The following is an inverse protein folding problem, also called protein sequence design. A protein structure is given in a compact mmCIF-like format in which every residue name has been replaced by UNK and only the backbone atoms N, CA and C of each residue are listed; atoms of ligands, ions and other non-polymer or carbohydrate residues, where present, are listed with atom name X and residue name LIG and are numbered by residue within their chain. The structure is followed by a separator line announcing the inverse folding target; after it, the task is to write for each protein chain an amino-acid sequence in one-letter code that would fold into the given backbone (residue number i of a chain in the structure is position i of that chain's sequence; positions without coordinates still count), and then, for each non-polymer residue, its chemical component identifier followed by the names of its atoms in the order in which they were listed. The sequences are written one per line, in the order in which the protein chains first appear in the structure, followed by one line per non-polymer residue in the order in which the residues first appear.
data_IF_721143608043
#
_entry.id   IF_721143608043
#
_cell.length_a   1.000
_cell.length_b   1.000
_cell.length_c   1.000
_cell.angle_alpha   90.00
_cell.angle_beta   90.00
_cell.angle_gamma   90.00
#
_symmetry.space_group_name_H-M   'P 1'
#
loop_
_entity.id
_entity.type
_entity.pdbx_description
1 polymer ?
#
# COMPACT_ATOMS: atom_id res chain seq x y z
N UNK A 1 -12.83 -3.82 -8.09
CA UNK A 1 -14.32 -4.32 -8.12
C UNK A 1 -13.84 -5.93 -8.45
N UNK A 2 -14.28 -7.02 -7.77
CA UNK A 2 -13.94 -8.35 -7.73
C UNK A 2 -15.32 -9.63 -7.63
N UNK A 3 -14.72 -10.34 -8.26
CA UNK A 3 -16.15 -11.64 -8.96
C UNK A 3 -16.28 -12.20 -7.17
N UNK A 4 -17.52 -12.74 -7.24
CA UNK A 4 -17.86 -13.74 -6.21
C UNK A 4 -16.65 -14.54 -5.32
N UNK A 5 -15.66 -15.17 -6.34
CA UNK A 5 -14.82 -16.03 -6.51
C UNK A 5 -13.57 -14.98 -5.61
N UNK A 6 -13.35 -13.74 -5.83
CA UNK A 6 -12.47 -12.78 -5.57
C UNK A 6 -11.24 -12.92 -6.23
N UNK A 7 -11.58 -12.77 -7.34
CA UNK A 7 -10.19 -12.52 -8.56
C UNK A 7 -11.03 -10.80 -9.02
N UNK A 8 -9.65 -10.14 -9.50
CA UNK A 8 -9.85 -8.71 -9.43
C UNK A 8 -10.52 -8.61 -10.85
N UNK A 9 -11.42 -7.61 -10.63
CA UNK A 9 -12.16 -6.93 -11.95
C UNK A 9 -11.56 -5.57 -12.34
N UNK A 10 -10.72 -5.05 -11.86
CA UNK A 10 -10.36 -4.35 -12.11
C UNK A 10 -10.79 -2.94 -11.34
N UNK A 11 -10.09 -1.88 -11.51
CA UNK A 11 -10.43 -0.62 -10.54
C UNK A 11 -11.45 0.12 -11.80
N UNK A 12 -12.99 1.29 -10.56
CA UNK A 12 -13.66 1.69 -11.22
C UNK A 12 -13.22 3.00 -10.91
N UNK A 13 -12.95 4.29 -11.97
CA UNK A 13 -12.81 5.80 -11.78
C UNK A 13 -14.02 6.06 -12.09
N UNK A 14 -13.66 7.37 -11.24
CA UNK A 14 -14.97 8.28 -11.03
C UNK A 14 -14.25 9.66 -11.68
N UNK A 15 -15.54 10.87 -12.32
CA UNK A 15 -15.23 11.97 -13.07
C UNK A 15 -14.69 12.90 -11.71
N UNK A 16 -15.05 12.56 -10.51
CA UNK A 16 -14.92 13.55 -9.55
C UNK A 16 -14.81 12.83 -8.17
N UNK A 17 -13.96 13.80 -7.32
CA UNK A 17 -13.39 13.25 -6.02
C UNK A 17 -14.85 13.22 -4.89
N UNK A 18 -14.68 12.77 -3.84
CA UNK A 18 -15.46 12.61 -2.83
C UNK A 18 -15.90 13.55 -2.22
N UNK A 19 -17.04 13.54 -2.14
CA UNK A 19 -17.80 14.97 -1.70
C UNK A 19 -17.20 15.16 0.43
N UNK A 20 -17.29 13.95 0.69
CA UNK A 20 -16.78 13.93 2.71
C UNK A 20 -16.31 12.41 2.69
N UNK A 21 -15.80 12.47 3.20
CA UNK A 21 -14.64 11.14 4.18
C UNK A 21 -15.47 11.12 5.51
N UNK A 22 -16.02 10.43 6.05
CA UNK A 22 -16.47 10.09 7.48
C UNK A 22 -15.87 8.57 7.88
N UNK A 23 -14.93 8.92 9.37
CA UNK A 23 -14.41 7.78 9.95
C UNK A 23 -14.45 7.95 11.17
N UNK A 24 -15.32 6.39 11.66
CA UNK A 24 -15.77 6.16 12.78
C UNK A 24 -14.45 5.67 13.28
N UNK A 25 -13.91 6.29 14.27
CA UNK A 25 -12.97 6.15 14.97
C UNK A 25 -13.37 4.50 16.26
N UNK A 26 -14.74 4.79 16.69
CA UNK A 26 -15.00 3.68 17.55
C UNK A 26 -14.70 2.24 16.97
N UNK A 27 -15.04 2.09 15.26
CA UNK A 27 -14.99 1.06 15.12
C UNK A 27 -13.57 0.76 14.44
N UNK A 28 -12.74 1.80 14.05
CA UNK A 28 -11.14 1.69 14.02
C UNK A 28 -10.47 1.11 14.78
N UNK A 29 -10.68 1.34 16.07
CA UNK A 29 -9.96 1.47 17.32
C UNK A 29 -10.55 -0.49 18.11
N UNK A 30 -11.33 -1.15 17.14
CA UNK A 30 -11.85 -2.34 17.19
C UNK A 30 -11.44 -3.39 16.45
N UNK A 31 -11.32 -3.21 15.21
CA UNK A 31 -10.63 -3.51 14.19
C UNK A 31 -9.55 -4.61 14.56
N UNK A 32 -9.36 -5.61 13.76
CA UNK A 32 -7.89 -6.53 13.67
C UNK A 32 -6.58 -5.58 13.42
N UNK A 33 -5.61 -5.96 14.50
CA UNK A 33 -4.94 -4.65 14.17
C UNK A 33 -3.74 -5.09 12.39
N UNK A 34 -4.46 -6.19 12.23
CA UNK A 34 -3.53 -6.19 10.83
C UNK A 34 -4.26 -5.67 9.62
N UNK A 35 -5.69 -4.98 9.89
CA UNK A 35 -6.46 -4.55 8.67
C UNK A 35 -5.46 -3.10 8.58
N UNK A 36 -5.44 -2.39 9.87
CA UNK A 36 -4.86 -1.16 9.90
C UNK A 36 -3.25 -1.41 9.34
N UNK A 37 -2.47 -2.64 10.09
CA UNK A 37 -1.02 -2.96 9.09
C UNK A 37 -1.22 -2.94 7.74
N UNK A 38 -2.26 -3.69 7.21
CA UNK A 38 -2.11 -3.91 5.78
C UNK A 38 -2.76 -2.36 5.38
N UNK A 39 -3.33 -1.58 5.56
CA UNK A 39 -3.60 0.23 5.35
C UNK A 39 -2.04 0.65 5.34
N UNK A 40 -1.20 0.71 6.31
CA UNK A 40 0.04 0.99 6.58
C UNK A 40 0.58 0.72 4.90
N UNK A 41 0.87 -0.56 4.85
CA UNK A 41 1.98 -0.77 3.38
C UNK A 41 1.23 -0.55 2.56
N UNK A 42 -0.15 -0.53 2.31
CA UNK A 42 -0.91 0.27 0.94
C UNK A 42 -0.98 2.08 1.00
N UNK A 43 -0.47 2.60 2.03
CA UNK A 43 -0.50 3.97 2.21
C UNK A 43 1.32 4.18 1.87
N UNK A 44 2.49 3.25 2.56
CA UNK A 44 3.58 3.27 1.69
C UNK A 44 4.12 3.58 0.58
N UNK A 45 3.16 2.26 -0.45
CA UNK A 45 3.17 2.25 -1.77
C UNK A 45 2.97 3.21 -2.02
N UNK A 46 2.44 4.06 -1.52
CA UNK A 46 1.98 5.68 -2.59
C UNK A 46 3.45 6.39 -2.72
N UNK A 47 4.33 6.25 -1.43
CA UNK A 47 5.55 7.02 -1.75
C UNK A 47 6.77 6.06 -3.05
N UNK A 48 6.49 4.69 -2.72
CA UNK A 48 7.40 4.23 -3.05
C UNK A 48 6.96 4.04 -4.59
N UNK A 49 5.80 4.18 -4.96
CA UNK A 49 5.02 3.92 -6.44
C UNK A 49 5.38 5.23 -7.56
N UNK A 50 4.98 6.38 -6.43
CA UNK A 50 4.34 7.54 -7.24
C UNK A 50 6.25 8.16 -8.28
N UNK A 51 7.19 7.29 -7.24
CA UNK A 51 8.30 7.81 -8.10
C UNK A 51 8.74 6.82 -9.44
N UNK A 52 7.99 5.38 -9.55
CA UNK A 52 7.91 4.77 -10.88
C UNK A 52 8.90 4.84 -11.88
N UNK A 53 9.84 4.45 -11.37
CA UNK A 53 11.72 4.12 -12.15
C UNK A 53 12.45 5.46 -11.96
N UNK A 54 12.12 6.33 -11.08
CA UNK A 54 13.21 7.27 -10.70
C UNK A 54 13.64 7.11 -9.42
N UNK A 55 14.82 7.67 -8.87
CA UNK A 55 15.70 7.75 -7.50
C UNK A 55 14.80 8.67 -7.34
N UNK A 56 14.51 10.39 -8.01
CA UNK A 56 14.17 11.45 -7.06
C UNK A 56 13.21 12.15 -7.98
N UNK A 57 12.44 12.44 -7.25
CA UNK A 57 10.95 13.50 -7.99
C UNK A 57 11.58 14.93 -7.77
N UNK A 58 12.33 15.89 -8.73
CA UNK A 58 12.50 16.78 -8.26
C UNK A 58 11.30 17.99 -9.17
N UNK A 59 11.10 19.45 -8.45
CA UNK A 59 10.06 19.80 -9.18
C UNK A 59 10.11 20.62 -10.45
N UNK A 60 11.28 20.88 -11.25
CA UNK A 60 11.58 20.93 -12.32
C UNK A 60 11.24 20.21 -13.82
N UNK A 61 11.13 18.72 -12.84
CA UNK A 61 11.38 17.38 -13.59
C UNK A 61 9.26 17.31 -14.04
N UNK A 62 9.21 17.33 -13.29
CA UNK A 62 7.62 17.14 -13.28
C UNK A 62 6.27 18.07 -13.20
N UNK A 63 5.15 17.82 -13.07
CA UNK A 63 4.18 18.72 -12.97
C UNK A 63 3.97 19.25 -11.33
N UNK A 64 3.52 20.23 -11.21
CA UNK A 64 3.13 20.80 -9.75
C UNK A 64 2.12 20.09 -8.57
N UNK A 65 1.12 19.36 -9.74
CA UNK A 65 0.29 18.38 -9.35
C UNK A 65 0.73 17.06 -9.22
N UNK A 66 1.73 16.48 -9.59
CA UNK A 66 2.51 15.65 -9.39
C UNK A 66 3.99 15.99 -8.21
N UNK A 67 4.35 16.51 -8.16
CA UNK A 67 5.55 17.39 -7.28
C UNK A 67 4.50 17.01 -5.91
N UNK A 68 3.26 17.99 -5.90
CA UNK A 68 2.05 17.90 -4.60
C UNK A 68 2.13 16.60 -3.92
N UNK A 69 1.79 16.13 -4.56
CA UNK A 69 1.28 14.43 -4.59
C UNK A 69 2.48 13.43 -4.31
N UNK A 70 3.77 13.80 -4.50
CA UNK A 70 4.82 13.16 -4.02
C UNK A 70 5.32 13.90 -3.18
N UNK A 71 4.85 15.74 -2.51
CA UNK A 71 5.54 15.55 -1.03
C UNK A 71 4.47 15.28 0.07
N UNK A 72 3.39 15.04 -0.41
CA UNK A 72 2.44 14.51 0.69
C UNK A 72 2.34 13.01 1.14
N UNK A 73 2.91 12.22 0.36
CA UNK A 73 3.11 10.50 0.17
C UNK A 73 4.63 10.58 1.12
N UNK A 74 5.63 11.54 0.38
CA UNK A 74 6.64 11.55 1.10
C UNK A 74 6.62 12.18 2.85
N UNK A 75 5.89 12.88 3.17
CA UNK A 75 5.54 13.13 4.42
C UNK A 75 4.84 12.02 5.23
N UNK A 76 3.81 11.47 4.28
CA UNK A 76 2.78 10.34 4.91
C UNK A 76 3.77 8.77 5.65
N UNK A 77 4.77 8.86 4.20
CA UNK A 77 5.48 7.57 4.91
C UNK A 77 6.37 7.60 6.10
N UNK A 78 7.19 8.77 6.15
CA UNK A 78 7.38 8.96 7.35
C UNK A 78 6.76 9.17 9.09
N UNK A 79 5.29 9.29 8.74
CA UNK A 79 4.63 9.19 9.78
C UNK A 79 4.55 7.59 10.10
N UNK A 80 4.15 7.10 8.73
CA UNK A 80 4.00 5.64 8.74
C UNK A 80 5.42 4.74 9.85
N UNK A 81 6.38 5.10 9.60
CA UNK A 81 8.02 4.64 9.94
C UNK A 81 7.71 5.15 11.40
N UNK A 82 7.21 6.27 11.61
CA UNK A 82 7.40 6.64 13.21
C UNK A 82 6.40 6.20 14.27
N UNK A 83 5.12 5.87 13.67
CA UNK A 83 3.80 5.72 14.36
C UNK A 83 3.22 3.91 13.90
N UNK A 84 3.61 3.35 12.90
CA UNK A 84 2.63 2.37 13.01
C UNK A 84 2.71 1.32 14.13
N UNK A 85 4.33 1.03 14.62
CA UNK A 85 3.89 0.41 15.77
C UNK A 85 2.90 0.51 16.83
N UNK A 86 3.02 1.78 17.20
CA UNK A 86 2.68 2.25 18.15
C UNK A 86 0.68 1.96 18.24
N UNK A 87 0.06 3.05 16.71
CA UNK A 87 -1.13 2.65 16.49
C UNK A 87 -1.66 1.54 16.10
N UNK A 88 -0.29 0.28 15.51
CA UNK A 88 -1.28 -1.30 15.84
C UNK A 88 -1.46 -1.90 17.25
N UNK A 89 -0.54 -1.44 18.07
CA UNK A 89 -0.55 -1.65 19.52
C UNK A 89 -1.92 -0.97 20.22
N UNK A 90 -1.66 -0.20 19.89
CA UNK A 90 -3.18 0.76 20.55
C UNK A 90 -4.60 0.19 20.23
N UNK A 91 -4.40 -0.04 19.13
CA UNK A 91 -5.55 -0.49 18.00
C UNK A 91 -5.90 -2.39 18.56
N UNK A 92 -4.78 -3.04 18.63
CA UNK A 92 -4.57 -4.17 19.55
C UNK A 92 -5.68 -4.58 21.21
N UNK A 93 -5.41 -2.92 21.79
CA UNK A 93 -5.89 -2.95 23.26
C UNK A 93 -7.43 -1.87 23.33
N UNK A 94 -7.51 -1.99 22.04
CA UNK A 94 -8.78 -1.06 21.77
C UNK A 94 -9.02 0.63 22.25
N UNK A 95 -7.24 1.06 22.26
CA UNK A 95 -7.23 2.33 22.62
C UNK A 95 -7.35 3.32 21.51
N UNK A 96 -8.02 4.54 21.54
CA UNK A 96 -8.00 5.47 20.81
C UNK A 96 -6.95 6.51 21.27
N UNK A 97 -5.49 6.83 20.44
CA UNK A 97 -4.62 7.50 20.64
C UNK A 97 -4.38 8.28 19.33
N UNK A 98 -3.52 9.18 19.65
CA UNK A 98 -3.00 10.27 18.27
C UNK A 98 -2.28 9.39 17.48
N UNK A 99 -1.44 8.25 17.93
CA UNK A 99 -1.21 7.68 16.73
C UNK A 99 -2.68 6.86 16.09
N UNK A 100 -3.25 6.09 16.62
CA UNK A 100 -4.43 5.76 15.99
C UNK A 100 -5.39 6.45 14.72
N UNK A 101 -5.57 8.10 15.14
CA UNK A 101 -6.15 9.01 14.64
C UNK A 101 -5.17 9.24 13.49
N UNK A 102 -4.04 9.41 13.48
CA UNK A 102 -2.78 9.82 12.45
C UNK A 102 -2.67 8.83 11.64
N UNK A 103 -2.67 7.70 11.73
CA UNK A 103 -2.72 6.00 10.86
C UNK A 103 -4.12 5.80 10.05
N UNK A 104 -5.12 6.52 10.98
CA UNK A 104 -6.46 5.65 10.39
C UNK A 104 -6.64 7.08 9.47
N UNK A 105 -6.23 8.43 9.50
CA UNK A 105 -6.47 9.70 8.94
C UNK A 105 -5.67 9.60 7.41
N UNK A 106 -4.33 9.13 7.49
CA UNK A 106 -3.42 8.92 6.62
C UNK A 106 -3.84 7.14 5.44
N UNK A 107 -4.60 6.31 5.69
CA UNK A 107 -4.70 5.39 5.69
C UNK A 107 -6.09 5.73 4.80
N UNK A 108 -7.26 6.42 5.31
CA UNK A 108 -8.37 6.59 4.65
C UNK A 108 -7.99 7.99 3.71
N UNK A 109 -8.36 9.02 4.26
CA UNK A 109 -8.17 10.16 3.67
C UNK A 109 -6.88 10.77 2.59
N UNK A 110 -5.47 11.06 3.64
CA UNK A 110 -4.38 11.22 2.70
C UNK A 110 -4.18 10.49 1.45
N UNK A 111 -4.44 8.88 1.39
CA UNK A 111 -4.35 7.82 0.71
C UNK A 111 -5.02 8.63 -0.77
N UNK A 112 -6.26 8.55 -0.73
CA UNK A 112 -6.97 9.06 -1.57
C UNK A 112 -7.09 10.84 -2.23
N UNK A 113 -6.17 11.83 -1.54
CA UNK A 113 -5.81 12.90 -1.47
C UNK A 113 -4.35 12.75 -2.72
N UNK A 114 -3.99 11.87 -2.12
CA UNK A 114 -1.98 11.74 -3.74
C UNK A 114 -2.77 11.21 -4.48
N UNK A 115 -3.80 9.88 -4.39
CA UNK A 115 -4.52 9.59 -5.44
C UNK A 115 -4.76 10.55 -6.51
N UNK A 116 -5.65 11.39 -5.90
CA UNK A 116 -6.39 12.38 -6.88
C UNK A 116 -5.72 13.52 -7.38
N UNK A 117 -4.61 14.08 -6.50
CA UNK A 117 -3.74 15.23 -7.07
C UNK A 117 -2.44 14.47 -8.04
N UNK A 118 -2.24 13.74 -7.94
CA UNK A 118 -1.34 12.96 -8.93
C UNK A 118 -2.29 12.55 -10.29
N UNK A 119 -3.28 13.02 -10.24
CA UNK A 119 -4.38 11.94 -11.18
C UNK A 119 -4.25 10.49 -11.51
N UNK A 120 -3.67 9.77 -10.72
CA UNK A 120 -3.54 8.65 -11.00
C UNK A 120 -2.17 8.56 -11.29
N UNK A 121 -1.18 8.89 -11.92
CA UNK A 121 0.06 8.71 -11.88
C UNK A 121 0.83 8.24 -10.81
N UNK A 122 1.48 7.19 -10.92
CA UNK A 122 2.47 6.06 -10.07
C UNK A 122 1.03 5.34 -9.39
N UNK A 123 0.23 5.32 -9.47
CA UNK A 123 -0.99 4.40 -8.35
C UNK A 123 -1.05 3.15 -8.80
N UNK A 124 -0.65 2.89 -10.10
CA UNK A 124 -0.57 1.17 -10.39
C UNK A 124 0.76 0.91 -11.20
N UNK A 125 1.83 1.13 -10.59
CA UNK A 125 2.65 0.26 -10.54
C UNK A 125 3.45 -0.94 -10.07
N UNK A 126 4.69 -1.11 -9.78
CA UNK A 126 4.91 -2.80 -9.96
C UNK A 126 4.47 -3.62 -8.37
N UNK A 127 3.97 -2.81 -7.28
CA UNK A 127 3.30 -3.20 -6.23
C UNK A 127 2.15 -3.13 -6.62
N UNK A 128 0.80 -2.60 -7.35
CA UNK A 128 -0.22 -2.85 -7.44
C UNK A 128 -0.47 -3.93 -8.68
N UNK A 129 0.06 -3.98 -9.37
CA UNK A 129 0.58 -4.76 -10.42
C UNK A 129 0.78 -6.37 -9.94
N UNK A 130 1.57 -6.43 -9.18
CA UNK A 130 2.12 -7.71 -8.53
C UNK A 130 0.36 -8.23 -7.75
N UNK A 131 -0.56 -7.18 -7.07
CA UNK A 131 -1.47 -7.30 -6.20
C UNK A 131 -2.57 -7.99 -7.34
N UNK A 132 -2.74 -7.04 -8.70
CA UNK A 132 -3.77 -7.76 -9.34
C UNK A 132 -3.04 -8.94 -10.08
N UNK A 133 -2.34 -9.42 -10.21
CA UNK A 133 -1.94 -9.99 -11.36
C UNK A 133 -2.10 -11.50 -9.84
N UNK A 134 -1.55 -11.50 -8.97
CA UNK A 134 -1.89 -12.04 -7.50
C UNK A 134 -3.53 -12.59 -7.43
N UNK A 135 -4.28 -11.50 -7.75
CA UNK A 135 -5.31 -11.91 -7.52
C UNK A 135 -6.21 -12.37 -8.34
N UNK A 136 -5.63 -12.33 -9.70
CA UNK A 136 -6.43 -13.15 -10.94
C UNK A 136 -6.15 -14.70 -11.12
N UNK A 137 -4.50 -14.65 -10.86
CA UNK A 137 -4.23 -16.28 -11.44
C UNK A 137 -4.13 -16.57 -10.05
N UNK A 138 -3.79 -16.38 -8.93
CA UNK A 138 -3.64 -17.27 -7.75
C UNK A 138 -4.98 -16.86 -6.78
N UNK A 139 -5.78 -16.83 -7.63
CA UNK A 139 -7.00 -16.32 -6.56
C UNK A 139 -7.27 -17.17 -4.99
N UNK A 140 -7.03 -18.38 -5.14
CA UNK A 140 -7.18 -19.09 -4.19
C UNK A 140 -6.20 -18.87 -2.82
N UNK A 141 -4.83 -18.95 -3.74
CA UNK A 141 -3.70 -18.69 -2.40
C UNK A 141 -3.14 -17.06 -2.02
N UNK A 142 -4.31 -16.19 -2.39
CA UNK A 142 -4.44 -14.62 -2.60
C UNK A 142 -5.85 -14.73 -1.58
N UNK A 143 -6.80 -15.45 -1.04
CA UNK A 143 -7.59 -14.73 -0.52
C UNK A 143 -7.81 -14.72 1.28
N UNK A 144 -6.94 -15.69 1.51
CA UNK A 144 -6.75 -14.99 2.97
C UNK A 144 -5.65 -13.59 3.37
N UNK A 145 -5.43 -13.35 2.01
CA UNK A 145 -4.39 -12.51 2.39
C UNK A 145 -4.97 -10.56 2.13
N UNK A 146 -4.61 -9.22 3.01
CA UNK A 146 -5.46 -8.55 2.77
C UNK A 146 -4.24 -7.75 1.19
N UNK A 147 -5.10 -6.34 1.01
CA UNK A 147 -4.53 -5.85 -0.25
C UNK A 147 -3.10 -5.47 -0.16
N UNK A 148 -3.33 -4.42 1.10
CA UNK A 148 -1.52 -4.02 1.40
C UNK A 148 -0.82 -5.17 1.66
N UNK A 149 -1.23 -6.53 2.15
CA UNK A 149 0.13 -7.33 2.05
C UNK A 149 0.85 -7.67 1.13
N UNK A 150 -0.26 -7.83 -0.09
CA UNK A 150 0.74 -8.21 -1.59
C UNK A 150 1.16 -7.33 -1.82
N UNK A 151 0.53 -5.76 -1.85
CA UNK A 151 1.11 -4.69 -2.42
C UNK A 151 2.54 -4.71 -2.04
N UNK A 152 2.94 -4.83 -1.06
CA UNK A 152 4.06 -4.64 0.06
C UNK A 152 5.12 -5.62 -0.43
N UNK A 153 4.76 -6.63 -0.98
CA UNK A 153 5.63 -7.56 -1.83
C UNK A 153 6.01 -7.22 -3.25
N UNK A 154 4.93 -6.70 -3.84
CA UNK A 154 5.56 -6.04 -5.14
C UNK A 154 6.51 -4.97 -5.07
N UNK A 155 6.40 -3.94 -3.55
CA UNK A 155 7.25 -2.73 -3.97
C UNK A 155 8.33 -3.07 -2.95
N UNK A 156 8.70 -4.57 -3.07
CA UNK A 156 10.07 -4.68 -2.63
C UNK A 156 10.82 -4.81 -4.01
N UNK A 157 9.84 -4.91 -5.29
CA UNK A 157 10.40 -5.00 -6.60
C UNK A 157 10.90 -3.07 -7.38
N UNK A 158 9.54 -2.71 -6.75
CA UNK A 158 9.24 -1.07 -7.21
C UNK A 158 10.87 -0.26 -6.80
N UNK A 159 11.01 -0.89 -5.24
CA UNK A 159 11.62 0.08 -4.39
C UNK A 159 13.32 -0.25 -5.38
N UNK A 160 14.05 -1.43 -6.17
CA UNK A 160 14.90 -1.70 -6.85
C UNK A 160 14.53 -1.08 -8.36
N UNK A 161 13.71 -1.43 -8.77
CA UNK A 161 13.03 -0.31 -9.65
C UNK A 161 13.56 1.10 -9.92
N UNK A 162 13.31 2.02 -8.92
CA UNK A 162 13.27 3.04 -8.47
C UNK A 162 14.70 3.03 -8.16
N UNK A 163 15.51 2.96 -8.58
CA UNK A 163 17.20 2.52 -8.24
C UNK A 163 17.45 2.69 -6.50
N UNK A 164 16.96 2.24 -5.42
CA UNK A 164 16.63 1.95 -4.48
C UNK A 164 16.80 0.41 -3.68
N UNK A 165 17.62 -0.20 -4.42
CA UNK A 165 17.99 -1.42 -4.03
C UNK A 165 18.61 -1.56 -2.42
N UNK A 166 18.87 -0.26 -1.84
CA UNK A 166 19.15 -0.73 -0.41
C UNK A 166 18.19 -0.37 0.38
N UNK A 167 17.21 0.33 -0.06
CA UNK A 167 16.07 0.31 0.91
C UNK A 167 15.52 -1.02 0.92
N UNK A 168 15.09 -2.10 0.26
CA UNK A 168 14.28 -3.49 -0.07
C UNK A 168 14.79 -3.91 1.21
N UNK A 169 16.13 -4.31 1.78
CA UNK A 169 15.83 -4.70 3.10
C UNK A 169 15.70 -4.37 4.45
N UNK A 170 15.57 -2.91 4.85
CA UNK A 170 14.67 -2.37 5.51
C UNK A 170 13.39 -2.10 5.59
N UNK A 171 12.86 -2.30 3.99
CA UNK A 171 11.58 -2.36 4.07
C UNK A 171 11.08 -3.65 4.53
N UNK A 172 11.24 -4.56 4.14
CA UNK A 172 11.46 -6.13 4.48
C UNK A 172 11.63 -6.17 5.86
N UNK A 173 12.27 -5.55 6.45
CA UNK A 173 12.68 -5.85 7.93
C UNK A 173 11.25 -5.00 9.03
N UNK A 174 11.04 -4.18 8.14
CA UNK A 174 9.95 -3.28 8.56
C UNK A 174 8.44 -4.15 8.47
N UNK A 175 8.35 -4.66 7.19
CA UNK A 175 7.64 -5.51 6.98
C UNK A 175 6.82 -6.63 7.85
N UNK A 176 8.75 -7.49 8.01
CA UNK A 176 8.65 -8.70 9.07
C UNK A 176 8.18 -8.09 10.51
N UNK A 177 8.86 -7.08 10.96
CA UNK A 177 8.08 -6.21 12.60
C UNK A 177 6.75 -6.29 12.42
N UNK A 178 5.67 -5.58 11.57
CA UNK A 178 4.52 -5.25 11.21
C UNK A 178 3.69 -6.79 10.85
N UNK A 179 4.16 -8.13 11.05
CA UNK A 179 4.07 -9.23 10.66
C UNK A 179 3.02 -9.79 9.06
N UNK A 180 3.95 -9.08 8.66
CA UNK A 180 3.51 -9.18 6.78
C UNK A 180 3.90 -10.43 5.90
N UNK A 181 3.54 -10.77 5.23
CA UNK A 181 4.52 -12.00 4.25
C UNK A 181 5.58 -11.02 3.77
N UNK A 182 6.47 -11.44 3.21
CA UNK A 182 7.54 -11.00 2.73
C UNK A 182 7.94 -10.99 1.51
N UNK A 183 7.44 -12.69 1.13
CA UNK A 183 7.56 -13.43 -0.33
C UNK A 183 6.28 -13.86 -0.71
N UNK A 184 6.34 -14.31 -2.55
CA UNK A 184 5.08 -15.17 -2.74
C UNK A 184 4.93 -16.38 -2.17
N UNK A 185 5.97 -16.80 -1.56
CA UNK A 185 6.04 -18.13 -0.76
C UNK A 185 5.33 -18.12 0.40
N UNK A 186 5.73 -17.09 0.76
CA UNK A 186 4.82 -16.71 2.29
C UNK A 186 3.35 -16.80 2.05
N UNK A 187 2.84 -16.61 1.00
CA UNK A 187 1.60 -16.91 0.69
C UNK A 187 1.05 -17.90 -0.20
N UNK A 188 1.40 -18.87 0.02
CA UNK A 188 1.54 -20.11 -0.89
C UNK A 188 1.61 -20.15 -2.66
N UNK A 189 2.42 -19.02 -3.15
CA UNK A 189 2.76 -19.02 -4.30
C UNK A 189 3.62 -19.64 -4.30
N UNK A 190 4.46 -20.53 -5.44
CA UNK A 190 5.63 -21.23 -6.07
C UNK A 190 5.71 -20.23 -7.22
N UNK A 191 6.77 -19.35 -7.10
CA UNK A 191 7.76 -18.57 -8.09
C UNK A 191 8.34 -19.27 -9.25
N UNK A 192 8.16 -21.01 -9.24
CA UNK A 192 9.03 -21.90 -9.97
C UNK A 192 7.57 -22.53 -10.87
N UNK A 193 6.37 -22.50 -9.84
CA UNK A 193 5.05 -23.14 -10.61
C UNK A 193 5.08 -22.63 -12.34
N UNK A 194 4.93 -23.64 -13.23
CA UNK A 194 4.96 -23.26 -14.66
C UNK A 194 4.17 -22.66 -14.85
N UNK A 195 3.19 -22.25 -14.13
CA UNK A 195 2.48 -20.78 -14.39
C UNK A 195 2.79 -19.16 -15.00
N UNK A 196 3.81 -19.19 -13.94
CA UNK A 196 4.46 -17.61 -13.92
C UNK A 196 5.07 -17.59 -15.43
N UNK A 197 6.05 -18.48 -15.80
CA UNK A 197 6.76 -17.91 -16.91
C UNK A 197 6.54 -18.74 -18.21
N UNK A 198 5.05 -18.56 -18.12
CA UNK A 198 3.61 -19.23 -19.69
C UNK A 198 3.83 -17.87 -20.24
N UNK A 199 4.21 -16.99 -20.21
CA UNK A 199 4.73 -16.07 -21.66
C UNK A 199 5.58 -16.30 -22.55
#
# INVERSE_FOLDING_TARGET
MYTAEGASLGSLRYDHEVNAIVMDMDVICKEPPRYAASGIMDGMAKMIEIQNGRSEILLDDVSIGLFTAYTIAEMAYHVYEKEAHQACHDIAEGKLTKAVEDIAYLNVAVAGIVSGVSKGFGQTALGHETYELVRTHFTQEAKPYLHGEIVAIGDCLQLAFNGHPEQVAPFRDFMRSMNMPLTLEDIGIDPNSHGILGI
#
